data_IF_360611607757
#
_entry.id   IF_360611607757
#
_cell.length_a   1.000
_cell.length_b   1.000
_cell.length_c   1.000
_cell.angle_alpha   90.00
_cell.angle_beta   90.00
_cell.angle_gamma   90.00
#
_symmetry.space_group_name_H-M   'P 1'
#
loop_
_entity.id
_entity.type
_entity.pdbx_description
1 polymer ?
#
# COMPACT_ATOMS: atom_id res chain seq x y z
N UNK A 1 3.21 5.02 23.88
CA UNK A 1 3.37 4.28 22.42
C UNK A 1 1.95 3.24 22.29
N UNK A 2 1.14 3.31 21.34
CA UNK A 2 0.25 2.69 20.98
C UNK A 2 0.12 2.07 19.54
N UNK A 3 -0.25 1.14 18.84
CA UNK A 3 -0.87 0.07 18.32
C UNK A 3 0.50 -0.23 17.24
N UNK A 4 0.22 -1.09 16.71
CA UNK A 4 1.19 -1.98 15.56
C UNK A 4 0.82 -1.07 13.52
N UNK A 5 1.96 -0.67 13.74
CA UNK A 5 1.97 0.17 11.87
C UNK A 5 2.86 -1.03 11.01
N UNK A 6 2.29 -0.91 9.69
CA UNK A 6 2.65 -1.69 8.77
C UNK A 6 3.04 -0.62 7.60
N UNK A 7 4.01 -0.45 6.80
CA UNK A 7 4.62 0.58 6.01
C UNK A 7 5.17 -0.19 4.82
N UNK A 8 4.59 -0.06 3.84
CA UNK A 8 5.19 -0.36 2.51
C UNK A 8 5.80 0.60 1.92
N UNK A 9 7.09 0.41 1.67
CA UNK A 9 8.01 1.62 1.31
C UNK A 9 8.69 1.51 -0.15
N UNK A 10 9.56 2.70 -0.12
CA UNK A 10 10.69 2.64 -1.33
C UNK A 10 11.83 3.12 -0.73
N UNK A 11 13.17 3.79 -1.49
CA UNK A 11 14.31 3.89 -1.01
C UNK A 11 13.99 5.39 -0.61
N UNK A 12 12.89 6.15 -0.43
CA UNK A 12 12.93 7.91 -0.28
C UNK A 12 12.40 7.26 1.38
N UNK A 13 12.05 6.91 1.64
CA UNK A 13 11.58 6.27 3.47
C UNK A 13 12.60 5.95 4.37
N UNK A 14 13.87 5.63 3.42
CA UNK A 14 14.91 5.41 4.36
C UNK A 14 15.70 6.50 5.18
N UNK A 15 15.35 7.86 4.30
CA UNK A 15 15.97 8.77 4.68
C UNK A 15 15.07 9.71 5.94
N UNK A 16 14.79 8.58 7.01
CA UNK A 16 14.44 9.46 8.30
C UNK A 16 12.91 9.71 8.54
N UNK A 17 12.29 8.61 7.68
CA UNK A 17 10.75 8.84 7.76
C UNK A 17 10.29 7.19 8.66
N UNK A 18 11.59 6.54 8.80
CA UNK A 18 11.28 4.60 9.28
C UNK A 18 11.79 5.34 11.02
N UNK A 19 12.70 6.32 11.06
CA UNK A 19 13.16 6.22 13.02
C UNK A 19 11.80 6.99 13.01
N UNK A 20 11.30 8.24 12.65
CA UNK A 20 10.10 9.40 13.29
C UNK A 20 9.22 8.32 13.42
N UNK A 21 8.71 7.23 12.40
CA UNK A 21 7.86 6.53 12.38
C UNK A 21 7.51 4.97 13.59
N UNK A 22 8.85 4.85 13.55
CA UNK A 22 9.42 3.78 14.55
C UNK A 22 9.32 3.92 15.91
N UNK A 23 9.50 5.76 15.71
CA UNK A 23 9.62 6.37 17.36
C UNK A 23 7.97 6.60 18.49
N UNK A 24 6.59 6.12 17.00
CA UNK A 24 5.45 6.63 17.55
C UNK A 24 4.62 5.55 17.66
N UNK A 25 4.86 4.31 17.18
CA UNK A 25 3.83 2.73 17.11
C UNK A 25 4.81 2.02 18.35
N UNK A 26 3.58 1.11 18.76
CA UNK A 26 4.50 0.43 19.71
C UNK A 26 5.49 -0.81 19.02
N UNK A 27 5.16 -0.91 17.90
CA UNK A 27 5.71 -1.99 16.65
C UNK A 27 5.58 -1.47 15.33
N UNK A 28 6.80 -1.27 14.86
CA UNK A 28 6.68 -0.54 13.23
C UNK A 28 7.32 -1.80 12.35
N UNK A 29 6.36 -2.25 11.31
CA UNK A 29 7.42 -3.43 10.56
C UNK A 29 7.21 -2.36 9.64
N UNK A 30 8.44 -2.31 8.62
CA UNK A 30 8.91 -1.95 7.53
C UNK A 30 9.20 -2.89 6.14
N UNK A 31 8.36 -2.52 5.15
CA UNK A 31 8.62 -3.64 4.07
C UNK A 31 9.27 -2.60 3.05
N UNK A 32 10.21 -3.13 2.43
CA UNK A 32 11.07 -2.32 1.06
C UNK A 32 10.55 -2.61 -0.30
N UNK A 33 9.07 -2.29 -0.69
CA UNK A 33 7.84 -3.42 -1.79
C UNK A 33 7.72 -1.53 -2.75
N UNK A 34 7.92 -1.09 -3.67
CA UNK A 34 8.02 0.24 -4.31
C UNK A 34 6.43 -0.60 -4.46
N UNK A 35 5.83 -1.55 -4.92
CA UNK A 35 4.57 -1.47 -5.85
C UNK A 35 3.84 -2.77 -4.74
N UNK A 36 3.43 -2.85 -4.17
CA UNK A 36 2.58 -3.96 -3.16
C UNK A 36 1.27 -4.69 -4.16
N UNK A 37 1.22 -5.88 -4.64
CA UNK A 37 0.21 -6.22 -5.20
C UNK A 37 -0.78 -6.19 -3.54
N UNK A 38 -2.30 -6.57 -4.14
CA UNK A 38 -3.26 -7.09 -3.30
C UNK A 38 -3.06 -8.05 -2.45
N UNK A 39 -2.55 -9.19 -3.10
CA UNK A 39 -1.99 -10.13 -2.61
C UNK A 39 -0.66 -10.32 -1.15
N UNK A 40 -0.24 -9.14 -1.59
CA UNK A 40 1.03 -8.95 -0.81
C UNK A 40 0.90 -8.29 0.31
N UNK A 41 -0.21 -7.47 0.18
CA UNK A 41 -1.01 -6.41 1.33
C UNK A 41 -1.64 -7.47 2.30
N UNK A 42 -2.70 -7.96 1.85
CA UNK A 42 -3.76 -8.90 2.42
C UNK A 42 -2.50 -10.09 3.54
N UNK A 43 -1.36 -10.92 2.63
CA UNK A 43 -0.87 -11.37 3.34
C UNK A 43 0.02 -10.93 4.78
N UNK A 44 0.65 -9.54 4.63
CA UNK A 44 1.34 -9.08 5.17
C UNK A 44 0.19 -8.20 6.38
N UNK A 45 -0.99 -8.14 6.22
CA UNK A 45 -2.07 -7.52 7.17
C UNK A 45 -2.36 -8.80 7.91
N UNK A 46 -3.05 -9.81 7.36
CA UNK A 46 -3.04 -11.33 8.04
C UNK A 46 -2.06 -11.76 8.70
N UNK A 47 -0.71 -11.26 8.62
CA UNK A 47 0.37 -11.71 9.10
C UNK A 47 0.51 -10.60 10.62
N UNK A 48 0.88 -9.85 10.53
CA UNK A 48 1.32 -9.12 10.83
C UNK A 48 -0.23 -8.45 12.28
N UNK A 49 -0.97 -8.32 11.92
CA UNK A 49 -2.50 -7.90 12.46
C UNK A 49 -1.74 -6.34 12.49
N UNK A 50 -1.66 -5.16 11.91
CA UNK A 50 -1.15 -3.90 11.99
C UNK A 50 -2.71 -3.23 12.29
N UNK A 51 -2.57 -2.18 13.17
CA UNK A 51 -3.57 -1.03 13.64
C UNK A 51 -3.58 -0.03 12.10
N UNK A 52 -2.57 0.04 11.82
CA UNK A 52 -2.39 1.03 11.00
C UNK A 52 -1.53 0.77 9.30
N UNK A 53 -1.82 0.41 8.33
CA UNK A 53 -1.30 0.19 7.05
C UNK A 53 -0.88 1.89 6.51
N UNK A 54 0.29 1.79 6.16
CA UNK A 54 0.57 2.93 5.06
C UNK A 54 1.53 2.41 3.68
N UNK A 55 1.30 2.94 2.34
CA UNK A 55 2.22 3.11 1.41
C UNK A 55 2.86 4.17 1.46
N UNK A 56 4.20 4.30 1.20
CA UNK A 56 4.80 5.50 0.99
C UNK A 56 5.34 4.97 -0.14
N UNK A 57 5.20 5.99 -0.89
CA UNK A 57 5.90 6.06 -2.76
C UNK A 57 6.80 7.42 -2.41
N UNK A 58 7.27 7.81 -3.38
CA UNK A 58 7.62 9.10 -3.55
C UNK A 58 7.13 9.85 -5.30
N UNK A 59 6.75 11.08 -4.97
CA UNK A 59 5.56 11.72 -6.34
C UNK A 59 6.11 11.28 -7.31
N UNK A 60 7.30 11.28 -8.42
CA UNK A 60 7.51 10.78 -8.98
C UNK A 60 6.97 9.69 -10.16
N UNK A 61 6.81 8.68 -8.90
CA UNK A 61 6.16 7.36 -8.99
C UNK A 61 4.70 7.31 -9.27
N UNK A 62 3.93 8.21 -8.77
CA UNK A 62 2.07 8.20 -9.15
C UNK A 62 1.98 7.62 -10.35
N UNK A 63 2.59 8.64 -11.42
CA UNK A 63 2.11 8.20 -12.81
C UNK A 63 2.56 6.55 -13.40
N UNK A 64 3.34 6.26 -12.78
CA UNK A 64 2.90 4.32 -12.84
C UNK A 64 1.86 3.89 -12.05
N UNK A 65 1.42 4.36 -10.95
CA UNK A 65 0.00 3.86 -10.12
C UNK A 65 -1.21 4.24 -11.24
N UNK A 66 -1.07 5.44 -11.93
CA UNK A 66 -2.16 5.63 -12.23
C UNK A 66 -2.87 5.06 -13.88
N UNK A 67 -1.42 4.57 -14.52
CA UNK A 67 -1.92 3.77 -15.88
C UNK A 67 -1.66 2.56 -15.62
N UNK A 68 -2.33 2.06 -14.07
CA UNK A 68 -2.52 0.43 -14.11
C UNK A 68 -4.08 0.23 -13.36
N UNK A 69 -4.59 1.62 -13.13
CA UNK A 69 -6.07 1.69 -13.16
C UNK A 69 -6.66 2.10 -13.73
N UNK A 70 -6.44 2.98 -15.32
CA UNK A 70 -6.75 2.53 -16.65
C UNK A 70 -7.20 0.81 -17.02
N UNK A 71 -6.76 0.04 -16.44
CA UNK A 71 -6.69 -1.27 -16.38
C UNK A 71 -7.76 -1.93 -15.51
N UNK A 72 -8.06 -1.05 -14.19
CA UNK A 72 -9.48 -1.83 -13.59
C UNK A 72 -11.00 -0.85 -13.64
N UNK A 73 -10.58 0.26 -14.60
CA UNK A 73 -12.31 0.60 -15.06
C UNK A 73 -12.69 -0.28 -16.58
N UNK A 74 -11.78 -1.09 -16.70
CA UNK A 74 -12.17 -1.64 -18.03
C UNK A 74 -13.41 -3.43 -17.12
N UNK A 75 -13.39 -3.43 -16.41
CA UNK A 75 -14.07 -4.61 -15.94
C UNK A 75 -15.36 -4.24 -15.88
N UNK A 76 -15.25 -3.15 -15.05
CA UNK A 76 -17.23 -2.82 -14.89
C UNK A 76 -17.91 -2.08 -15.98
N UNK A 77 -17.49 -1.65 -16.93
CA UNK A 77 -17.74 -1.05 -18.49
C UNK A 77 -18.77 -1.75 -19.28
N UNK A 78 -18.58 -3.28 -19.20
CA UNK A 78 -19.72 -4.17 -19.67
C UNK A 78 -20.86 -3.63 -19.48
N UNK A 79 -21.98 -3.27 -20.38
CA UNK A 79 -23.02 -3.37 -20.30
C UNK A 79 -24.02 -4.68 -20.06
N UNK A 80 -24.61 -4.20 -18.79
CA UNK A 80 -25.31 -6.06 -18.88
C UNK A 80 -26.66 -5.75 -19.90
N UNK A 81 -26.24 -6.68 -20.73
CA UNK A 81 -27.45 -7.08 -21.84
C UNK A 81 -28.27 -7.58 -21.21
N UNK A 82 -29.26 -6.55 -20.36
CA UNK A 82 -30.55 -6.64 -20.13
C UNK A 82 -31.53 -7.81 -21.32
N UNK A 83 -31.43 -9.02 -21.04
CA UNK A 83 -32.57 -10.01 -22.12
C UNK A 83 -33.96 -10.24 -21.14
N UNK A 84 -34.55 -10.25 -22.73
CA UNK A 84 -35.68 -9.90 -22.88
C UNK A 84 -36.45 -11.31 -22.44
#
# INVERSE_FOLDING_TARGET
>A
KTGKLLVFHDSFTRHGLIDFLGEQFNRSVFVYLRRPSFESVRYMVEREKPDVVIEEMAERFLSLWLKDEDLFYEEDSQPRTEGE
#
